data_IF_430787501545
#
_entry.id   IF_430787501545
#
_cell.length_a   1.000
_cell.length_b   1.000
_cell.length_c   1.000
_cell.angle_alpha   90.00
_cell.angle_beta   90.00
_cell.angle_gamma   90.00
#
_symmetry.space_group_name_H-M   'P 1'
#
loop_
_entity.id
_entity.type
_entity.pdbx_description
1 polymer ?
#
# COMPACT_ATOMS: atom_id res chain seq x y z
N UNK A 1 -48.37 11.85 26.25
CA UNK A 1 -47.22 12.77 26.69
C UNK A 1 -45.65 11.45 26.75
N UNK A 2 -44.68 11.80 26.24
CA UNK A 2 -43.13 11.45 25.98
C UNK A 2 -43.05 10.19 25.58
N UNK A 3 -43.35 10.01 24.07
CA UNK A 3 -42.30 8.93 23.16
C UNK A 3 -40.87 9.34 24.28
N UNK A 4 -40.20 7.87 24.33
CA UNK A 4 -39.03 7.56 24.60
C UNK A 4 -38.11 7.27 23.16
N UNK A 5 -37.87 8.12 22.09
CA UNK A 5 -36.86 7.46 21.15
C UNK A 5 -35.80 6.95 21.57
N UNK A 6 -35.70 5.46 21.80
CA UNK A 6 -34.26 5.00 22.14
C UNK A 6 -33.02 5.15 20.95
N UNK A 7 -32.60 5.91 20.99
CA UNK A 7 -31.00 6.30 19.88
C UNK A 7 -30.57 4.44 19.78
N UNK A 8 -30.09 4.48 18.16
CA UNK A 8 -30.01 3.23 17.99
C UNK A 8 -28.40 2.92 18.86
N UNK A 9 -28.34 1.80 18.92
CA UNK A 9 -27.03 1.14 19.81
C UNK A 9 -25.60 2.00 19.20
N UNK A 10 -25.19 2.34 19.53
CA UNK A 10 -23.28 3.11 18.97
C UNK A 10 -22.74 2.00 19.39
N UNK A 11 -22.20 0.92 17.92
CA UNK A 11 -21.40 0.44 18.15
C UNK A 11 -19.94 1.27 18.71
N UNK A 12 -19.45 0.83 19.90
CA UNK A 12 -18.52 1.17 20.48
C UNK A 12 -17.21 0.56 20.00
N UNK A 13 -16.83 1.07 18.82
CA UNK A 13 -15.55 -0.09 18.16
C UNK A 13 -14.36 -0.45 18.94
N UNK A 14 -13.71 -1.40 19.42
CA UNK A 14 -12.86 -1.64 20.28
C UNK A 14 -11.56 -0.85 19.64
N UNK A 15 -11.12 -0.59 20.31
CA UNK A 15 -9.14 -0.37 19.64
C UNK A 15 -8.40 -1.20 20.27
N UNK A 16 -7.74 -1.72 19.22
CA UNK A 16 -6.33 -2.31 19.29
C UNK A 16 -5.00 -2.09 18.73
N UNK A 17 -4.08 -2.56 19.21
CA UNK A 17 -2.95 -2.42 18.27
C UNK A 17 -1.96 -3.63 18.77
N UNK A 18 -0.84 -3.56 18.41
CA UNK A 18 0.59 -4.41 18.78
C UNK A 18 1.82 -3.32 18.93
N UNK A 19 2.61 -3.96 19.74
CA UNK A 19 4.15 -3.65 19.82
C UNK A 19 5.43 -3.72 19.21
N UNK A 20 6.15 -3.40 18.63
CA UNK A 20 7.48 -3.99 18.20
C UNK A 20 7.71 -5.34 18.81
N UNK A 21 7.89 -6.14 17.26
CA UNK A 21 8.18 -7.58 17.20
C UNK A 21 7.34 -8.25 17.75
N UNK A 22 6.19 -8.06 17.91
CA UNK A 22 4.99 -8.97 18.36
C UNK A 22 4.05 -9.75 17.00
N UNK A 23 4.29 -10.66 16.47
CA UNK A 23 3.35 -11.85 15.85
C UNK A 23 2.17 -11.87 16.40
N UNK A 24 1.16 -11.52 15.08
CA UNK A 24 -0.16 -11.43 14.87
C UNK A 24 -0.38 -12.57 14.06
N UNK A 25 -1.12 -13.49 14.61
CA UNK A 25 -1.17 -15.46 13.60
C UNK A 25 -2.82 -15.51 13.73
N UNK A 26 -2.88 -15.54 11.85
CA UNK A 26 -4.67 -15.48 12.00
C UNK A 26 -4.79 -16.85 11.30
N UNK A 27 -5.84 -17.79 11.76
CA UNK A 27 -6.30 -18.71 11.32
C UNK A 27 -6.63 -19.22 9.51
N UNK A 28 -6.35 -20.08 8.82
CA UNK A 28 -6.88 -20.42 7.72
C UNK A 28 -8.20 -19.39 7.21
N UNK A 29 -8.43 -18.82 6.07
CA UNK A 29 -9.48 -17.93 6.31
C UNK A 29 -10.34 -16.83 7.05
N UNK A 30 -9.61 -16.58 8.10
CA UNK A 30 -10.15 -15.85 9.13
C UNK A 30 -9.42 -14.58 8.71
N UNK A 31 -9.84 -13.35 9.56
CA UNK A 31 -9.93 -12.10 9.48
C UNK A 31 -9.46 -11.27 10.54
N UNK A 32 -8.88 -10.33 10.41
CA UNK A 32 -8.64 -9.06 11.34
C UNK A 32 -9.53 -8.10 11.03
N UNK A 33 -10.75 -8.21 11.96
CA UNK A 33 -11.55 -7.35 11.87
C UNK A 33 -11.79 -6.42 12.83
N UNK A 34 -11.36 -4.80 11.78
CA UNK A 34 -11.69 -3.37 12.63
C UNK A 34 -12.69 -2.67 12.70
N UNK A 35 -13.56 -2.92 13.78
CA UNK A 35 -14.76 -1.51 13.82
C UNK A 35 -13.79 -0.51 14.79
N UNK A 36 -13.19 -0.03 15.18
CA UNK A 36 -12.70 1.12 16.00
C UNK A 36 -11.44 1.45 15.49
N UNK A 37 -10.43 1.56 16.04
CA UNK A 37 -8.99 1.61 15.63
C UNK A 37 -8.11 0.77 15.66
N UNK A 38 -6.80 0.65 14.91
CA UNK A 38 -6.10 -0.03 15.13
C UNK A 38 -4.58 0.31 14.74
N UNK A 39 -3.52 0.43 15.64
CA UNK A 39 -2.23 0.30 15.33
C UNK A 39 -1.49 -0.77 15.55
N UNK A 40 -0.15 -0.22 15.18
CA UNK A 40 1.02 -1.35 15.10
C UNK A 40 2.49 -0.50 14.90
N UNK A 41 2.61 -0.58 16.03
CA UNK A 41 4.18 0.52 16.03
C UNK A 41 5.19 -0.88 16.35
N UNK A 42 5.99 -1.14 15.28
CA UNK A 42 7.12 -1.50 15.06
C UNK A 42 8.49 -0.35 14.84
N UNK A 43 9.62 -1.02 14.71
CA UNK A 43 11.07 -0.57 14.27
C UNK A 43 11.59 -1.24 13.03
N UNK A 44 12.89 -0.93 12.97
CA UNK A 44 13.80 -1.35 12.02
C UNK A 44 14.25 -2.90 11.90
N UNK A 45 14.81 -3.13 13.75
CA UNK A 45 14.77 -4.03 14.30
C UNK A 45 14.06 -5.25 14.68
N UNK A 46 12.70 -4.47 14.95
CA UNK A 46 11.53 -5.22 15.60
C UNK A 46 9.91 -5.26 15.01
N UNK A 47 9.94 -5.56 14.12
CA UNK A 47 9.19 -5.18 13.02
C UNK A 47 7.75 -5.74 13.65
N UNK A 48 6.44 -5.21 13.77
CA UNK A 48 5.33 -6.34 13.84
C UNK A 48 4.72 -7.12 12.87
N UNK A 49 4.30 -8.37 12.95
CA UNK A 49 3.93 -9.21 11.92
C UNK A 49 2.75 -9.87 12.17
N UNK A 50 1.71 -9.55 10.73
CA UNK A 50 0.78 -9.95 10.81
C UNK A 50 0.50 -11.10 9.21
N UNK A 51 0.32 -12.50 9.88
CA UNK A 51 0.99 -13.74 9.50
C UNK A 51 0.07 -14.57 9.64
N UNK A 52 -0.31 -15.43 8.02
CA UNK A 52 -1.09 -16.59 8.40
C UNK A 52 -0.63 -17.91 9.23
N UNK A 53 -1.21 -18.80 10.11
CA UNK A 53 -1.09 -20.01 10.99
C UNK A 53 0.00 -20.99 10.17
N UNK A 54 0.13 -21.01 9.08
CA UNK A 54 1.44 -21.65 8.60
C UNK A 54 2.58 -21.50 7.99
N UNK A 55 3.38 -21.43 8.73
CA UNK A 55 4.88 -20.48 9.13
C UNK A 55 6.07 -21.33 8.19
N UNK A 56 5.24 -22.63 7.66
CA UNK A 56 6.70 -23.43 7.36
C UNK A 56 6.96 -23.00 5.88
N UNK A 57 8.43 -23.05 5.42
CA UNK A 57 9.10 -22.79 4.28
C UNK A 57 8.47 -22.44 3.20
N UNK A 58 7.86 -23.36 2.52
CA UNK A 58 6.77 -23.50 2.02
C UNK A 58 6.00 -22.28 1.42
N UNK A 59 5.12 -22.41 2.60
CA UNK A 59 3.42 -21.77 2.97
C UNK A 59 3.86 -19.74 3.17
N UNK A 60 5.19 -19.54 3.93
CA UNK A 60 6.06 -18.72 3.81
C UNK A 60 5.03 -17.40 2.80
N UNK A 61 5.84 -17.74 1.65
CA UNK A 61 4.84 -16.71 0.14
C UNK A 61 3.81 -17.12 -0.13
N UNK A 62 3.03 -18.47 0.13
CA UNK A 62 1.97 -18.67 0.01
C UNK A 62 0.81 -17.50 -0.25
N UNK A 63 0.24 -17.00 -1.04
CA UNK A 63 -1.22 -16.22 -0.89
C UNK A 63 -2.49 -16.76 -0.46
N UNK A 64 -3.42 -15.80 0.16
CA UNK A 64 -4.76 -16.18 0.21
C UNK A 64 -4.85 -17.01 1.55
N UNK A 65 -4.42 -17.11 2.36
CA UNK A 65 -4.33 -17.98 3.66
C UNK A 65 -5.03 -17.57 4.26
N UNK A 66 -5.32 -16.40 4.24
CA UNK A 66 -6.30 -15.78 5.83
C UNK A 66 -6.40 -14.15 4.77
N UNK A 67 -7.76 -13.91 5.36
CA UNK A 67 -8.59 -13.02 4.61
C UNK A 67 -8.00 -11.09 4.61
N UNK A 68 -7.52 -11.13 5.81
CA UNK A 68 -6.24 -9.81 5.87
C UNK A 68 -6.67 -9.10 6.97
N UNK A 69 -6.53 -7.57 7.10
CA UNK A 69 -6.99 -6.84 7.76
C UNK A 69 -8.20 -5.72 7.10
N UNK A 70 -9.60 -5.87 7.56
CA UNK A 70 -10.58 -5.37 7.27
C UNK A 70 -10.99 -3.92 8.11
N UNK A 71 -10.87 -2.49 7.29
CA UNK A 71 -11.21 -1.93 8.62
C UNK A 71 -12.66 -1.39 7.74
N UNK A 72 -14.16 -1.44 8.85
CA UNK A 72 -14.93 -1.26 8.38
C UNK A 72 -15.79 0.31 8.22
N UNK A 73 -16.62 0.47 7.81
CA UNK A 73 -16.78 2.03 7.88
C UNK A 73 -17.17 2.28 8.99
N UNK A 74 -17.12 3.74 9.14
CA UNK A 74 -17.09 3.93 10.81
C UNK A 74 -16.26 4.14 11.76
N UNK A 75 -15.09 3.44 11.29
CA UNK A 75 -13.72 3.09 11.96
C UNK A 75 -13.12 4.48 12.38
N UNK A 76 -12.24 4.58 13.18
CA UNK A 76 -11.75 5.67 13.67
C UNK A 76 -10.38 5.91 12.93
N UNK A 77 -9.45 5.02 12.15
CA UNK A 77 -8.29 4.91 11.83
C UNK A 77 -7.69 3.70 11.67
N UNK A 78 -6.57 3.84 11.10
CA UNK A 78 -5.57 2.43 10.81
C UNK A 78 -4.27 2.90 10.79
N UNK A 79 -3.33 2.79 11.42
CA UNK A 79 -1.86 3.43 11.72
C UNK A 79 -0.83 2.11 11.54
N UNK A 80 -0.52 1.82 10.40
CA UNK A 80 0.79 0.47 10.46
C UNK A 80 1.89 1.16 10.62
N UNK A 81 2.87 0.96 11.39
CA UNK A 81 4.48 1.57 11.26
C UNK A 81 5.16 0.10 11.65
N UNK A 82 6.30 -0.26 10.56
CA UNK A 82 7.39 -1.20 10.69
C UNK A 82 6.64 -2.30 10.67
N UNK A 83 5.60 -2.68 9.93
CA UNK A 83 4.67 -3.77 9.96
C UNK A 83 4.42 -4.84 8.40
N UNK A 84 4.43 -5.61 8.95
CA UNK A 84 4.75 -7.04 7.60
C UNK A 84 3.51 -7.97 7.81
N UNK A 85 2.61 -7.49 6.62
CA UNK A 85 1.71 -7.94 6.11
C UNK A 85 1.52 -9.07 4.91
N UNK A 86 1.50 -10.41 5.53
CA UNK A 86 1.58 -11.31 4.34
C UNK A 86 0.46 -12.60 4.10
N UNK A 87 0.79 -12.68 2.79
CA UNK A 87 0.24 -14.33 2.25
C UNK A 87 -1.64 -14.04 2.53
N UNK A 88 -2.06 -13.33 2.29
CA UNK A 88 -3.57 -12.93 2.55
C UNK A 88 -4.36 -12.71 1.30
N UNK A 89 -5.74 -12.79 1.40
CA UNK A 89 -6.23 -12.80 0.40
C UNK A 89 -6.17 -11.20 -0.20
N UNK A 90 -6.31 -10.17 0.02
CA UNK A 90 -6.29 -8.81 0.28
C UNK A 90 -5.24 -8.50 1.85
N UNK A 91 -4.23 -7.75 1.31
CA UNK A 91 -3.55 -7.25 2.52
C UNK A 91 -4.19 -6.64 3.87
N UNK A 92 -4.68 -5.26 3.34
CA UNK A 92 -5.51 -4.42 4.25
C UNK A 92 -6.65 -3.96 3.26
N UNK A 93 -8.07 -4.20 3.57
CA UNK A 93 -9.06 -3.28 3.15
C UNK A 93 -9.38 -2.15 3.95
N UNK A 94 -9.62 -1.04 3.75
CA UNK A 94 -10.49 -0.13 4.32
C UNK A 94 -11.52 0.82 3.00
N UNK A 95 -12.71 0.65 3.83
CA UNK A 95 -14.10 0.53 3.90
C UNK A 95 -14.61 2.21 4.27
N UNK A 96 -15.04 3.01 3.62
CA UNK A 96 -15.52 4.47 3.91
C UNK A 96 -14.31 5.24 4.22
N UNK A 97 -14.85 6.65 4.75
CA UNK A 97 -13.92 7.45 5.21
C UNK A 97 -14.02 7.46 6.72
N UNK A 98 -13.09 7.10 7.77
CA UNK A 98 -13.08 7.31 9.18
C UNK A 98 -13.71 8.43 9.71
N UNK A 99 -14.37 8.32 10.84
CA UNK A 99 -15.14 9.69 11.18
C UNK A 99 -14.29 10.66 11.51
N UNK A 100 -12.82 10.50 11.48
CA UNK A 100 -12.02 11.55 12.07
C UNK A 100 -10.88 11.85 11.04
N UNK A 101 -10.36 12.82 10.76
CA UNK A 101 -9.19 12.98 9.79
C UNK A 101 -8.10 11.88 9.99
N UNK A 102 -7.62 12.44 8.75
CA UNK A 102 -6.24 11.64 8.32
C UNK A 102 -6.14 10.06 8.89
N UNK A 103 -6.95 9.61 8.55
CA UNK A 103 -7.27 8.10 9.42
C UNK A 103 -6.54 7.00 8.37
N UNK A 104 -5.77 6.76 8.05
CA UNK A 104 -5.02 6.37 7.34
C UNK A 104 -3.60 6.13 6.78
N UNK A 105 -2.82 6.00 7.80
CA UNK A 105 -1.29 5.62 7.94
C UNK A 105 -0.65 4.66 7.81
N UNK A 106 0.04 4.16 6.77
CA UNK A 106 1.17 3.33 6.82
C UNK A 106 2.43 3.56 5.95
N UNK A 107 2.88 3.45 7.41
CA UNK A 107 4.57 3.90 7.24
C UNK A 107 5.43 2.60 7.26
N UNK A 108 6.67 2.81 6.57
CA UNK A 108 8.28 1.90 6.45
C UNK A 108 7.37 0.39 7.12
N UNK A 109 6.28 -0.19 5.58
CA UNK A 109 5.94 -1.30 6.00
C UNK A 109 6.10 -1.76 4.69
N UNK A 110 5.84 -3.65 4.85
CA UNK A 110 5.45 -4.87 4.06
C UNK A 110 4.54 -5.15 3.94
N UNK A 111 3.61 -4.73 2.71
CA UNK A 111 2.60 -5.77 2.48
C UNK A 111 2.37 -6.93 1.36
N UNK A 112 2.86 -7.99 1.51
CA UNK A 112 3.38 -9.15 0.65
C UNK A 112 2.51 -10.30 0.38
N UNK A 113 2.62 -10.57 -1.08
CA UNK A 113 1.88 -11.92 -1.47
C UNK A 113 0.55 -12.16 -0.89
N UNK A 114 -0.47 -11.16 -1.32
CA UNK A 114 -1.94 -11.30 -1.37
C UNK A 114 -2.27 -12.05 -2.54
N UNK A 115 -3.54 -12.93 -2.70
CA UNK A 115 -3.91 -13.68 -3.64
C UNK A 115 -4.61 -12.16 -4.63
N UNK A 116 -4.90 -11.10 -4.02
CA UNK A 116 -5.46 -10.27 -4.93
C UNK A 116 -4.96 -9.17 -4.15
N UNK A 117 -5.17 -7.83 -3.63
CA UNK A 117 -4.69 -6.33 -3.56
C UNK A 117 -3.78 -6.38 -1.95
N UNK A 118 -2.83 -5.48 -2.46
CA UNK A 118 -1.90 -5.54 -1.47
C UNK A 118 -2.44 -4.45 0.10
N UNK A 119 -2.99 -3.59 -1.10
CA UNK A 119 -3.91 -2.11 -0.36
C UNK A 119 -5.06 -2.03 -1.17
N UNK A 120 -6.22 -2.36 0.04
CA UNK A 120 -8.01 -1.68 -1.24
C UNK A 120 -8.53 -0.86 -0.14
N UNK A 121 -8.68 0.65 -1.15
CA UNK A 121 -9.44 1.39 -0.19
C UNK A 121 -10.57 1.85 -0.98
N UNK A 122 -12.00 1.86 -0.43
CA UNK A 122 -13.34 2.01 -0.40
C UNK A 122 -13.55 3.69 -0.44
N UNK A 123 -14.14 4.51 -0.50
CA UNK A 123 -14.35 5.58 -0.44
C UNK A 123 -13.51 6.70 0.86
N UNK A 124 -12.32 6.48 0.76
CA UNK A 124 -11.56 6.77 1.68
C UNK A 124 -11.14 8.26 1.16
N UNK A 125 -11.38 9.28 2.90
CA UNK A 125 -11.03 10.64 1.64
C UNK A 125 -9.31 10.79 1.92
N UNK A 126 -8.93 10.44 2.58
CA UNK A 126 -7.48 10.60 2.50
C UNK A 126 -6.55 9.23 2.99
N UNK A 127 -5.36 9.12 2.39
CA UNK A 127 -4.74 8.05 3.13
C UNK A 127 -2.80 8.89 2.78
N UNK A 128 -2.34 8.44 4.21
CA UNK A 128 -0.95 8.57 3.23
C UNK A 128 -0.21 7.08 3.78
N UNK A 129 0.68 6.98 2.44
CA UNK A 129 1.72 5.35 2.52
C UNK A 129 3.07 6.32 2.59
N UNK A 130 4.17 5.68 3.02
CA UNK A 130 5.58 6.50 3.44
C UNK A 130 6.34 5.12 3.46
N UNK A 131 7.38 5.08 2.85
CA UNK A 131 8.61 4.21 2.77
C UNK A 131 7.98 2.71 2.77
N UNK A 132 6.95 2.47 2.14
CA UNK A 132 6.66 0.79 2.52
C UNK A 132 6.60 0.53 1.12
N UNK A 133 6.77 -1.17 1.09
CA UNK A 133 6.59 -2.45 -0.30
C UNK A 133 5.11 -2.73 -0.33
N UNK A 134 4.68 -2.19 -1.66
CA UNK A 134 3.79 -3.67 -1.83
C UNK A 134 4.20 -4.45 -2.83
N UNK A 135 4.59 -5.66 -2.57
CA UNK A 135 5.27 -7.09 -3.31
C UNK A 135 4.39 -8.09 -3.42
N UNK A 136 4.46 -8.79 -5.03
CA UNK A 136 4.15 -9.58 -5.27
C UNK A 136 2.66 -9.56 -4.64
N UNK A 137 2.04 -9.03 -4.66
CA UNK A 137 0.11 -8.85 -4.75
C UNK A 137 -0.69 -9.03 -6.22
N UNK A 138 -1.28 -10.37 -6.12
CA UNK A 138 -1.64 -10.93 -7.49
C UNK A 138 -2.54 -9.79 -8.34
N UNK A 139 -3.38 -9.23 -7.62
CA UNK A 139 -4.31 -7.80 -8.34
C UNK A 139 -3.32 -6.91 -8.82
N UNK A 140 -3.73 -5.87 -7.54
CA UNK A 140 -2.88 -4.75 -7.67
C UNK A 140 -2.21 -5.15 -6.61
N UNK A 141 -1.23 -3.91 -6.58
CA UNK A 141 -0.65 -3.46 -5.22
C UNK A 141 -1.22 -2.32 -4.32
N UNK A 142 -2.02 -1.41 -5.42
CA UNK A 142 -2.72 -0.82 -4.45
C UNK A 142 -3.97 -0.69 -5.05
N UNK A 143 -5.34 -0.76 -5.14
CA UNK A 143 -6.77 -0.59 -5.52
C UNK A 143 -7.36 0.68 -4.79
N UNK A 144 -7.58 1.97 -5.72
CA UNK A 144 -8.44 2.89 -4.90
C UNK A 144 -10.04 3.07 -5.63
N UNK A 145 -10.93 2.83 -4.97
CA UNK A 145 -12.04 3.36 -5.47
C UNK A 145 -12.81 4.07 -4.67
N UNK A 146 -13.10 5.17 -5.65
CA UNK A 146 -13.47 6.53 -4.81
C UNK A 146 -12.45 7.10 -3.53
N UNK A 147 -11.02 7.02 -3.96
CA UNK A 147 -10.40 7.29 -2.88
C UNK A 147 -9.11 8.18 -3.09
N UNK A 148 -8.62 8.37 -2.09
CA UNK A 148 -7.52 9.39 -2.18
C UNK A 148 -6.36 9.15 -1.17
N UNK A 149 -5.16 8.97 -2.35
CA UNK A 149 -3.72 8.58 -1.40
C UNK A 149 -2.80 9.22 -1.93
N UNK A 150 -1.82 9.50 -0.99
CA UNK A 150 -0.59 9.97 -1.06
C UNK A 150 0.62 8.80 -0.67
N UNK A 151 1.32 8.59 -1.68
CA UNK A 151 2.71 7.79 -1.78
C UNK A 151 3.68 8.17 -1.77
N UNK A 152 4.78 8.30 -0.71
CA UNK A 152 5.75 8.88 -0.51
C UNK A 152 6.65 7.90 0.02
N UNK A 153 7.67 7.23 -1.29
CA UNK A 153 8.95 6.72 -1.12
C UNK A 153 8.60 5.43 -0.80
N UNK A 154 7.62 4.99 -2.01
CA UNK A 154 7.12 3.66 -1.70
C UNK A 154 7.38 2.84 -3.09
N UNK A 155 7.67 1.49 -2.89
CA UNK A 155 7.88 0.89 -4.00
C UNK A 155 6.76 -0.58 -4.26
N UNK A 156 5.75 -0.16 -5.30
CA UNK A 156 5.04 -1.13 -6.01
C UNK A 156 5.51 -2.14 -7.08
N UNK A 157 5.54 -3.36 -6.60
CA UNK A 157 6.49 -4.28 -7.45
C UNK A 157 4.94 -5.62 -8.03
N UNK A 158 4.77 -5.12 -8.90
CA UNK A 158 3.59 -6.61 -9.24
C UNK A 158 4.03 -7.29 -10.53
N UNK A 159 4.68 -8.33 -10.22
CA UNK A 159 5.02 -9.17 -11.30
C UNK A 159 4.23 -10.90 -10.85
N UNK A 160 4.30 -11.46 -12.47
CA UNK A 160 3.94 -13.14 -11.75
C UNK A 160 5.08 -14.15 -11.06
N UNK A 161 4.54 -14.45 -10.47
CA UNK A 161 6.01 -15.65 -9.62
C UNK A 161 5.06 -17.00 -9.81
N UNK A 162 5.81 -18.21 -10.65
CA UNK A 162 5.18 -19.20 -10.84
C UNK A 162 4.69 -19.83 -9.34
N UNK A 163 3.34 -20.70 -9.32
CA UNK A 163 2.43 -20.55 -9.90
C UNK A 163 1.49 -19.77 -10.20
N UNK A 164 1.30 -18.25 -9.41
CA UNK A 164 0.40 -17.14 -9.27
C UNK A 164 1.19 -16.50 -10.70
N UNK A 165 -0.10 -15.67 -10.82
CA UNK A 165 -0.17 -14.73 -12.41
C UNK A 165 -0.52 -13.72 -11.91
N UNK A 166 0.20 -12.65 -12.32
CA UNK A 166 -0.50 -11.04 -11.91
C UNK A 166 -1.19 -10.80 -12.82
N UNK A 167 -2.75 -10.05 -12.08
CA UNK A 167 -3.85 -9.89 -13.00
C UNK A 167 -4.40 -8.51 -13.20
N UNK A 168 -3.83 -7.91 -12.58
CA UNK A 168 -3.74 -6.15 -12.61
C UNK A 168 -2.69 -5.81 -12.90
N UNK A 169 -2.82 -4.32 -12.39
CA UNK A 169 -1.33 -3.23 -12.77
C UNK A 169 -0.94 -2.97 -11.11
N UNK A 170 0.11 -2.38 -10.84
CA UNK A 170 0.34 -1.87 -9.66
C UNK A 170 -0.45 -0.85 -8.79
N UNK A 171 -0.99 0.30 -9.85
CA UNK A 171 -1.46 0.95 -9.28
C UNK A 171 -3.36 1.06 -10.16
N UNK A 172 -4.06 1.31 -9.17
CA UNK A 172 -5.36 1.26 -9.22
C UNK A 172 -6.46 2.08 -8.87
N UNK A 173 -6.62 3.11 -10.35
CA UNK A 173 -7.88 3.94 -10.04
C UNK A 173 -9.20 3.71 -10.65
N UNK A 174 -10.01 3.53 -9.42
CA UNK A 174 -11.83 3.49 -10.11
C UNK A 174 -12.71 4.58 -8.93
N UNK A 175 -12.85 5.61 -10.07
CA UNK A 175 -13.81 6.40 -9.45
C UNK A 175 -15.22 6.26 -8.51
N UNK A 176 -15.42 4.70 -8.78
CA UNK A 176 -16.42 3.93 -8.07
C UNK A 176 -17.80 5.64 -7.84
N UNK A 177 -18.23 5.76 -6.67
CA UNK A 177 -18.97 6.36 -6.09
C UNK A 177 -18.66 7.85 -5.86
N UNK A 178 -17.23 7.77 -6.07
CA UNK A 178 -16.70 9.38 -5.76
C UNK A 178 -15.73 9.59 -6.82
N UNK A 179 -14.46 10.06 -6.31
CA UNK A 179 -13.26 10.04 -6.69
C UNK A 179 -12.04 9.49 -6.96
N UNK A 180 -11.12 9.10 -7.48
CA UNK A 180 -9.97 8.48 -7.23
C UNK A 180 -8.25 9.22 -7.38
N UNK A 181 -7.71 9.19 -6.56
CA UNK A 181 -6.81 10.36 -6.78
C UNK A 181 -5.78 10.07 -5.99
N UNK A 182 -4.37 9.67 -7.12
CA UNK A 182 -2.77 9.63 -6.37
C UNK A 182 -2.21 10.35 -6.60
N UNK A 183 -1.28 10.76 -5.04
CA UNK A 183 -0.19 11.94 -5.50
C UNK A 183 0.63 10.74 -5.18
N UNK A 184 1.97 10.95 -6.17
CA UNK A 184 2.60 9.18 -6.04
C UNK A 184 4.63 10.55 -6.15
N UNK A 185 5.02 10.71 -4.76
CA UNK A 185 6.31 11.27 -4.71
C UNK A 185 7.75 10.59 -4.35
N UNK A 186 8.98 10.39 -5.10
CA UNK A 186 9.92 9.75 -4.78
C UNK A 186 9.35 8.11 -4.81
N UNK A 187 8.73 7.49 -5.73
CA UNK A 187 8.18 6.09 -6.13
C UNK A 187 8.50 5.44 -6.99
N UNK A 188 8.55 4.11 -6.79
CA UNK A 188 8.72 3.11 -8.05
C UNK A 188 7.19 2.32 -8.06
N UNK A 189 6.41 2.48 -8.90
CA UNK A 189 5.32 1.63 -9.60
C UNK A 189 5.86 0.63 -11.02
N UNK A 190 6.30 -0.71 -11.12
CA UNK A 190 6.79 -1.04 -12.07
C UNK A 190 6.06 -2.55 -11.56
N UNK A 191 6.16 -3.51 -12.83
CA UNK A 191 6.13 -4.91 -13.14
C UNK A 191 6.18 -4.87 -14.38
N UNK A 192 5.71 -6.11 -15.07
CA UNK A 192 5.94 -7.01 -16.05
C UNK A 192 4.72 -6.30 -17.21
N UNK A 193 3.24 -6.02 -16.79
CA UNK A 193 3.25 -4.97 -17.41
C UNK A 193 2.55 -3.65 -18.63
N UNK A 194 2.84 -3.38 -19.65
CA UNK A 194 3.11 -2.24 -20.33
C UNK A 194 2.99 -0.63 -19.53
N UNK A 195 1.55 -0.97 -19.17
CA UNK A 195 1.40 0.01 -17.77
C UNK A 195 0.94 -0.51 -16.74
N UNK A 196 1.22 0.24 -15.28
CA UNK A 196 1.35 -0.24 -14.29
C UNK A 196 0.40 0.81 -13.58
N UNK A 197 0.40 1.84 -14.03
CA UNK A 197 -0.58 2.41 -13.21
C UNK A 197 -2.09 2.36 -14.38
N UNK A 198 -2.95 2.16 -13.84
CA UNK A 198 -4.15 1.36 -14.67
C UNK A 198 -5.96 2.04 -14.22
N UNK A 199 -6.55 2.52 -14.52
CA UNK A 199 -8.12 2.81 -14.16
C UNK A 199 -9.19 1.86 -14.61
N UNK A 200 -10.49 2.09 -14.16
CA UNK A 200 -11.43 1.29 -14.56
C UNK A 200 -11.56 1.91 -15.98
N UNK A 201 -12.35 1.12 -16.53
CA UNK A 201 -12.78 0.89 -17.93
C UNK A 201 -14.17 1.70 -17.80
N UNK A 202 -14.86 2.40 -18.99
CA UNK A 202 -16.15 2.94 -19.41
C UNK A 202 -16.18 4.18 -19.53
N UNK A 203 -15.67 4.74 -20.68
CA UNK A 203 -15.80 6.12 -21.12
C UNK A 203 -15.22 7.32 -20.64
N UNK A 204 -14.29 7.76 -21.59
CA UNK A 204 -13.63 9.50 -20.76
C UNK A 204 -12.49 8.97 -20.22
N UNK A 205 -11.21 9.74 -20.04
CA UNK A 205 -10.53 10.56 -18.66
C UNK A 205 -11.43 9.99 -17.21
N UNK A 206 -10.47 9.09 -16.38
CA UNK A 206 -10.84 8.90 -14.97
C UNK A 206 -9.93 8.80 -13.72
N UNK A 207 -10.23 9.20 -12.79
CA UNK A 207 -9.19 9.33 -11.56
C UNK A 207 -8.05 10.44 -12.44
N UNK A 208 -7.34 10.42 -11.21
CA UNK A 208 -6.23 11.92 -10.95
C UNK A 208 -4.77 11.26 -10.29
N UNK A 209 -3.84 11.39 -11.46
CA UNK A 209 -2.76 11.37 -10.79
C UNK A 209 -1.57 12.04 -10.71
N UNK A 210 -0.96 12.96 -9.86
CA UNK A 210 -0.05 13.21 -9.75
C UNK A 210 1.38 12.68 -9.18
N UNK A 211 2.49 12.48 -10.21
CA UNK A 211 3.41 11.65 -9.86
C UNK A 211 4.77 12.91 -10.30
N UNK A 212 5.87 12.44 -9.25
CA UNK A 212 6.88 13.47 -9.18
C UNK A 212 8.26 12.71 -8.70
N UNK A 213 9.50 12.72 -9.22
CA UNK A 213 10.50 12.08 -8.87
C UNK A 213 10.70 10.84 -9.00
N UNK A 214 9.80 9.92 -9.49
CA UNK A 214 9.01 8.44 -9.29
C UNK A 214 9.56 7.66 -10.91
N UNK A 215 9.41 6.44 -10.52
CA UNK A 215 9.59 5.39 -11.59
C UNK A 215 8.11 5.19 -12.04
N UNK A 216 7.98 4.97 -12.86
CA UNK A 216 6.67 4.30 -13.26
C UNK A 216 6.35 4.54 -14.47
N UNK A 217 5.29 3.51 -15.01
CA UNK A 217 4.78 3.19 -16.16
C UNK A 217 3.44 3.57 -16.21
N UNK A 218 3.22 4.46 -17.12
CA UNK A 218 1.70 5.38 -17.48
C UNK A 218 1.42 5.93 -18.65
N UNK A 219 0.14 5.19 -19.18
CA UNK A 219 -0.41 6.18 -20.29
C UNK A 219 -1.41 7.26 -19.81
N UNK A 220 -0.73 8.56 -20.17
CA UNK A 220 -1.92 9.64 -20.00
C UNK A 220 -3.47 10.11 -20.75
N UNK A 221 -3.42 9.15 -21.63
CA UNK A 221 -4.33 8.98 -22.39
C UNK A 221 -5.61 8.74 -21.81
N UNK A 222 -5.70 7.75 -21.05
CA UNK A 222 -6.56 7.83 -19.78
C UNK A 222 -7.43 8.00 -18.35
N UNK A 223 -5.97 8.79 -18.01
CA UNK A 223 -6.36 9.72 -16.71
C UNK A 223 -6.57 11.10 -16.86
N UNK A 224 -7.32 11.29 -16.06
CA UNK A 224 -7.63 12.82 -15.86
C UNK A 224 -6.58 13.83 -15.09
N UNK A 225 -6.39 14.98 -15.46
CA UNK A 225 -5.63 15.62 -14.22
C UNK A 225 -4.19 15.63 -14.27
N UNK A 226 -3.61 14.74 -15.19
CA UNK A 226 -1.98 14.16 -15.34
C UNK A 226 -0.92 15.06 -14.83
N UNK A 227 -0.21 15.25 -13.87
CA UNK A 227 1.13 15.64 -13.67
C UNK A 227 2.18 14.96 -13.64
N UNK A 228 2.93 15.26 -14.08
CA UNK A 228 4.21 13.96 -14.16
C UNK A 228 5.75 15.24 -14.54
N UNK A 229 6.12 15.13 -13.39
CA UNK A 229 7.34 15.88 -13.19
C UNK A 229 8.69 15.14 -11.97
N UNK A 230 9.91 15.16 -13.34
CA UNK A 230 11.27 14.14 -12.88
C UNK A 230 10.42 12.89 -12.97
N UNK A 231 10.06 12.43 -13.48
CA UNK A 231 9.55 10.86 -13.87
C UNK A 231 10.53 10.14 -14.78
N UNK A 232 10.36 8.27 -14.87
CA UNK A 232 10.79 7.96 -16.07
C UNK A 232 10.28 6.63 -15.89
N UNK A 233 10.12 6.22 -16.95
CA UNK A 233 9.79 4.43 -17.46
C UNK A 233 10.71 3.44 -17.64
N UNK A 234 11.70 3.87 -17.10
CA UNK A 234 13.31 3.28 -17.40
C UNK A 234 13.15 2.17 -16.27
N UNK A 235 14.01 0.90 -16.46
CA UNK A 235 13.61 -0.09 -15.86
C UNK A 235 14.77 0.25 -14.24
N UNK A 236 14.26 0.18 -13.28
CA UNK A 236 14.61 0.56 -12.15
C UNK A 236 15.67 -0.66 -11.34
N UNK A 237 15.84 -1.96 -12.29
CA UNK A 237 16.66 -2.70 -11.38
C UNK A 237 16.51 -3.28 -10.14
N UNK A 238 15.57 -3.82 -9.85
CA UNK A 238 14.86 -4.30 -8.74
C UNK A 238 15.54 -5.90 -8.59
N UNK A 239 16.60 -5.98 -7.41
CA UNK A 239 16.96 -7.54 -7.00
C UNK A 239 16.43 -8.06 -5.68
N UNK A 240 16.10 -8.91 -5.48
CA UNK A 240 15.41 -9.93 -3.73
C UNK A 240 14.24 -9.68 -4.59
N UNK A 241 13.47 -9.68 -5.26
CA UNK A 241 12.13 -9.41 -5.67
C UNK A 241 11.69 -10.61 -5.08
N UNK A 242 11.97 -11.66 -5.43
CA UNK A 242 11.09 -13.13 -4.58
C UNK A 242 11.59 -13.14 -3.14
N UNK A 243 12.38 -12.30 -2.62
CA UNK A 243 12.75 -12.23 -1.09
C UNK A 243 11.84 -10.91 -0.30
N UNK A 244 10.98 -10.70 -1.40
CA UNK A 244 10.25 -9.39 -0.88
C UNK A 244 11.28 -7.85 -0.20
N UNK A 245 12.07 -8.28 -0.60
CA UNK A 245 13.31 -7.27 -0.35
C UNK A 245 13.19 -5.99 -1.35
N UNK A 246 13.49 -5.76 -2.67
CA UNK A 246 13.05 -4.91 -3.61
C UNK A 246 14.55 -3.87 -3.94
N UNK A 247 15.46 -4.75 -3.62
CA UNK A 247 16.61 -3.80 -3.44
C UNK A 247 17.33 -2.74 -4.88
N UNK A 248 16.94 -1.34 -5.45
CA UNK A 248 17.76 -1.08 -6.21
C UNK A 248 18.58 -1.67 -6.53
N UNK A 249 19.17 -1.94 -8.12
CA UNK A 249 20.70 -2.65 -8.26
C UNK A 249 21.30 -0.67 -8.78
N UNK A 250 22.72 -1.23 -8.81
CA UNK A 250 23.60 -0.24 -9.37
C UNK A 250 23.47 0.72 -10.17
N UNK A 251 22.25 0.34 -11.62
CA UNK A 251 22.35 1.07 -12.36
C UNK A 251 20.81 1.14 -12.40
N UNK A 252 20.20 0.88 -11.11
CA UNK A 252 18.49 1.70 -11.18
C UNK A 252 18.38 3.02 -11.50
N UNK A 253 17.26 3.02 -12.07
CA UNK A 253 16.91 4.30 -13.28
C UNK A 253 15.82 5.05 -11.87
N UNK A 254 15.93 4.64 -10.09
CA UNK A 254 15.57 5.37 -9.09
C UNK A 254 16.60 6.34 -8.42
N UNK A 255 18.02 6.06 -8.97
CA UNK A 255 19.30 6.54 -8.31
C UNK A 255 18.76 8.20 -9.15
N UNK A 256 18.83 8.71 -7.35
CA UNK A 256 18.96 10.48 -7.69
C UNK A 256 17.98 11.05 -7.99
N UNK A 257 16.85 10.22 -8.37
CA UNK A 257 15.45 10.18 -9.36
C UNK A 257 14.48 11.72 -8.35
N UNK A 258 14.74 11.06 -7.17
CA UNK A 258 13.19 11.69 -5.82
C UNK A 258 13.87 13.29 -5.55
N UNK A 259 12.86 13.84 -5.62
CA UNK A 259 13.21 15.53 -4.98
C UNK A 259 13.69 15.62 -3.48
N UNK A 260 13.92 16.29 -3.07
CA UNK A 260 14.30 16.59 -1.42
C UNK A 260 12.81 17.12 -0.85
N UNK A 261 12.67 16.10 0.50
CA UNK A 261 11.68 16.37 1.23
C UNK A 261 11.97 16.25 2.66
N UNK A 262 11.58 17.12 3.20
CA UNK A 262 11.74 17.15 4.64
C UNK A 262 10.94 16.03 5.63
N UNK A 263 11.44 15.06 6.50
CA UNK A 263 10.94 14.04 7.30
C UNK A 263 10.94 13.10 6.81
N UNK A 264 11.95 13.00 5.49
CA UNK A 264 11.90 11.49 4.96
C UNK A 264 13.63 10.63 5.15
N UNK A 265 14.13 11.16 6.42
CA UNK A 265 15.48 10.41 6.33
C UNK A 265 15.91 9.32 6.01
N UNK A 266 15.39 8.34 6.83
CA UNK A 266 15.51 7.55 6.27
C UNK A 266 14.33 6.05 5.22
N UNK A 267 15.41 5.24 4.68
CA UNK A 267 14.81 4.21 4.01
C UNK A 267 14.04 2.99 4.91
N UNK A 268 13.49 2.08 4.04
CA UNK A 268 12.50 1.32 4.73
C UNK A 268 13.63 0.15 5.80
N UNK A 269 14.84 0.13 5.88
CA UNK A 269 15.91 -0.19 6.37
C UNK A 269 16.68 0.09 7.36
N UNK A 270 15.94 1.71 7.61
CA UNK A 270 16.89 2.31 8.35
C UNK A 270 18.07 3.02 7.73
N UNK A 271 18.53 3.13 6.22
CA UNK A 271 19.59 3.52 5.63
C UNK A 271 19.26 4.97 5.59
N UNK A 272 20.28 6.09 5.76
CA UNK A 272 19.95 7.25 5.34
C UNK A 272 20.22 7.77 3.68
N UNK A 273 19.00 8.68 3.36
CA UNK A 273 18.83 8.61 1.79
C UNK A 273 19.68 10.04 1.10
N UNK A 274 19.94 10.58 0.07
CA UNK A 274 20.86 11.63 -0.22
C UNK A 274 19.74 12.46 -0.05
N UNK A 275 20.56 13.78 0.74
CA UNK A 275 19.92 14.88 1.24
C UNK A 275 18.60 15.31 0.00
N UNK A 276 19.54 15.88 -0.82
CA UNK A 276 19.44 16.75 -2.01
C UNK A 276 18.57 16.28 -3.20
N UNK A 277 18.87 15.23 -3.43
CA UNK A 277 18.51 13.80 -4.72
C UNK A 277 18.36 12.37 -3.90
N UNK A 278 17.54 12.37 -3.07
CA UNK A 278 17.33 10.95 -2.52
C UNK A 278 16.90 10.33 -3.65
N UNK A 279 16.91 8.88 -3.57
CA UNK A 279 16.92 7.65 -4.08
C UNK A 279 15.03 7.63 -4.38
N UNK A 280 14.41 6.88 -5.58
CA UNK A 280 13.18 6.64 -5.84
C UNK A 280 12.62 5.33 -5.54
N UNK A 281 11.42 5.05 -4.08
CA UNK A 281 11.30 3.92 -3.95
C UNK A 281 11.50 3.97 -2.58
N UNK A 282 11.11 2.73 -1.67
CA UNK A 282 11.09 2.08 -0.61
C UNK A 282 12.42 2.47 0.42
N UNK A 283 13.65 1.68 -0.85
CA UNK A 283 14.77 1.81 -0.35
C UNK A 283 15.81 2.07 -0.99
N UNK A 284 16.93 2.65 -0.22
CA UNK A 284 18.10 3.35 -0.86
C UNK A 284 18.42 2.48 -1.67
N UNK A 285 19.02 3.11 -3.03
CA UNK A 285 20.09 2.60 -3.72
C UNK A 285 21.49 2.51 -3.27
N UNK A 286 22.31 1.36 -3.16
CA UNK A 286 23.53 0.98 -2.69
C UNK A 286 24.80 1.39 -3.44
#
# INVERSE_FOLDING_TARGET
PRDGAQGPPGRAGANGGAAAGTPIIVGHGARLQIEGSFETRGDVGSRVSLLPQRMEPYYMRKPGQWQGIVVDKGSRGLYLSHTDVRGAVNGVVVQGAPVSGDSVCIKDSRILYSSQDGLRLVGVREAKVVGTIFGQNYRHGVALHGSKIELVHCTICTESMSPQVQMGEGLWLDDGEGSASAEVVNSIIWGERKEEVGQAGGGGPRGRLRAVGSVLKVSQEHLSGVQIERCTSEDPVLELRAQGQYLPGKRSSARHLGVKMDGYAFDLFGVERGRDTPDAGAVACR
#
